data_IF_821183910774
#
_entry.id   IF_821183910774
#
_cell.length_a   1.000
_cell.length_b   1.000
_cell.length_c   1.000
_cell.angle_alpha   90.00
_cell.angle_beta   90.00
_cell.angle_gamma   90.00
#
_symmetry.space_group_name_H-M   'P 1'
#
loop_
_entity.id
_entity.type
_entity.pdbx_description
1 polymer ?
#
# COMPACT_ATOMS: atom_id res chain seq x y z
N UNK A 1 -20.13 -16.72 -27.23
CA UNK A 1 -19.86 -15.38 -26.97
C UNK A 1 -18.09 -15.12 -27.84
N UNK A 2 -17.84 -14.18 -28.66
CA UNK A 2 -16.38 -14.39 -28.29
C UNK A 2 -16.18 -12.61 -27.51
N UNK A 3 -15.39 -12.94 -26.58
CA UNK A 3 -14.84 -11.99 -25.70
C UNK A 3 -13.71 -11.36 -27.10
N UNK A 4 -13.77 -9.80 -27.19
CA UNK A 4 -12.75 -9.72 -28.10
C UNK A 4 -11.34 -9.32 -27.58
N UNK A 5 -10.23 -9.71 -28.50
CA UNK A 5 -9.21 -9.77 -28.31
C UNK A 5 -8.64 -8.43 -27.52
N UNK A 6 -8.52 -8.24 -26.28
CA UNK A 6 -8.11 -6.85 -25.41
C UNK A 6 -6.43 -6.54 -25.76
N UNK A 7 -6.00 -6.57 -26.70
CA UNK A 7 -4.24 -5.64 -27.14
C UNK A 7 -3.90 -4.94 -26.19
N UNK A 8 -3.29 -4.66 -25.42
CA UNK A 8 -2.88 -3.29 -24.36
C UNK A 8 -2.50 -2.09 -25.49
N UNK A 9 -3.13 -1.23 -25.53
CA UNK A 9 -2.74 -0.21 -25.93
C UNK A 9 -2.00 0.37 -26.07
N UNK A 10 -1.22 1.38 -26.90
CA UNK A 10 0.18 1.58 -26.87
C UNK A 10 0.15 2.81 -25.71
N UNK A 11 -0.96 3.87 -24.91
CA UNK A 11 -1.29 4.48 -24.56
C UNK A 11 -1.27 4.10 -23.24
N UNK A 12 -1.08 2.30 -22.84
CA UNK A 12 -1.19 1.68 -21.33
C UNK A 12 0.24 1.65 -21.18
N UNK A 13 0.88 1.46 -21.96
CA UNK A 13 2.45 1.56 -21.53
C UNK A 13 2.83 2.65 -21.54
N UNK A 14 2.47 3.58 -22.61
CA UNK A 14 2.92 5.10 -21.98
C UNK A 14 2.74 5.52 -20.82
N UNK A 15 1.54 5.56 -20.53
CA UNK A 15 0.89 5.73 -18.97
C UNK A 15 1.47 4.79 -18.05
N UNK A 16 1.86 3.83 -17.91
CA UNK A 16 2.47 2.60 -17.22
C UNK A 16 4.24 3.37 -17.02
N UNK A 17 4.97 3.51 -17.90
CA UNK A 17 6.02 4.24 -17.82
C UNK A 17 5.81 5.80 -17.28
N UNK A 18 5.25 5.99 -17.89
CA UNK A 18 5.10 7.60 -16.95
C UNK A 18 5.25 7.72 -15.55
N UNK A 19 3.61 6.91 -15.08
CA UNK A 19 3.69 6.79 -13.41
C UNK A 19 5.29 6.03 -12.72
N UNK A 20 5.87 5.17 -13.71
CA UNK A 20 6.89 4.82 -12.95
C UNK A 20 7.97 5.99 -12.84
N UNK A 21 7.95 6.84 -13.86
CA UNK A 21 9.14 7.60 -13.90
C UNK A 21 8.65 9.15 -12.85
N UNK A 22 7.46 9.25 -13.17
CA UNK A 22 7.18 10.26 -11.99
C UNK A 22 7.48 9.63 -10.58
N UNK A 23 6.68 8.34 -10.17
CA UNK A 23 7.26 7.73 -8.67
C UNK A 23 9.27 8.19 -8.50
N UNK A 24 9.35 6.89 -9.52
CA UNK A 24 10.68 7.12 -9.13
C UNK A 24 11.67 8.75 -9.47
N UNK A 25 10.97 9.97 -10.07
CA UNK A 25 11.06 11.06 -10.75
C UNK A 25 11.59 11.58 -9.31
N UNK A 26 9.65 11.85 -7.95
CA UNK A 26 10.09 12.08 -6.59
C UNK A 26 10.82 11.52 -5.98
N UNK A 27 11.32 10.05 -5.61
CA UNK A 27 12.11 9.55 -4.75
C UNK A 27 13.33 10.04 -5.32
N UNK A 28 14.29 10.35 -6.10
CA UNK A 28 15.50 10.51 -7.10
C UNK A 28 15.67 12.63 -6.48
N UNK A 29 14.35 13.21 -6.08
CA UNK A 29 14.04 14.22 -6.24
C UNK A 29 14.60 14.59 -4.99
N UNK A 30 13.30 13.66 -4.14
CA UNK A 30 13.38 13.95 -2.47
C UNK A 30 15.15 13.33 -2.18
N UNK A 31 15.43 12.73 -2.76
CA UNK A 31 16.82 11.68 -2.17
C UNK A 31 18.03 13.10 -2.85
N UNK A 32 18.33 13.70 -3.56
CA UNK A 32 19.17 14.19 -4.16
C UNK A 32 18.98 15.37 -3.45
N UNK A 33 18.25 16.33 -3.46
CA UNK A 33 17.75 17.58 -3.08
C UNK A 33 17.41 17.69 -1.69
N UNK A 34 17.28 16.88 -1.41
CA UNK A 34 16.44 16.66 0.29
C UNK A 34 18.08 16.84 1.57
N UNK A 35 18.29 18.26 1.47
CA UNK A 35 19.31 18.53 2.68
C UNK A 35 18.33 18.94 3.78
N UNK A 36 17.49 18.45 3.98
CA UNK A 36 16.53 18.89 5.42
C UNK A 36 15.78 17.23 6.16
N UNK A 37 17.03 16.58 5.70
CA UNK A 37 16.78 14.96 6.06
C UNK A 37 18.28 14.60 7.24
N UNK A 38 18.59 15.91 7.90
CA UNK A 38 19.73 15.42 8.77
C UNK A 38 19.94 14.92 9.81
N UNK A 39 19.01 14.39 10.64
CA UNK A 39 18.57 13.82 11.62
C UNK A 39 17.07 13.38 11.88
N UNK A 40 17.73 12.03 12.68
CA UNK A 40 16.33 10.78 12.71
C UNK A 40 15.09 11.25 13.33
N UNK A 41 15.14 12.54 13.56
CA UNK A 41 13.42 13.25 13.96
C UNK A 41 12.94 13.81 12.90
N UNK A 42 13.94 14.55 12.27
CA UNK A 42 13.52 15.48 10.84
C UNK A 42 12.86 14.46 10.12
N UNK A 43 13.56 12.97 9.54
CA UNK A 43 12.92 12.08 8.96
C UNK A 43 11.95 11.76 9.24
N UNK A 44 12.05 11.06 10.53
CA UNK A 44 11.03 9.96 10.90
C UNK A 44 9.65 10.61 11.88
N UNK A 45 9.99 12.33 11.82
CA UNK A 45 8.90 12.93 13.01
C UNK A 45 8.55 14.23 12.21
N UNK A 46 9.02 14.56 11.40
CA UNK A 46 8.96 15.94 10.35
C UNK A 46 9.18 16.95 10.74
N UNK A 47 10.12 16.79 12.13
CA UNK A 47 10.04 18.27 12.92
C UNK A 47 8.82 18.12 13.60
N UNK A 48 7.96 17.57 14.21
CA UNK A 48 6.57 17.96 14.20
C UNK A 48 5.83 18.96 14.13
N UNK A 49 6.10 19.65 13.40
CA UNK A 49 5.76 20.82 12.75
C UNK A 49 5.07 20.74 10.88
N UNK A 50 4.41 19.46 10.68
CA UNK A 50 3.72 19.54 9.83
C UNK A 50 1.94 19.28 10.17
N UNK A 51 1.90 19.87 9.17
CA UNK A 51 0.24 20.20 9.49
C UNK A 51 -0.55 18.79 9.35
N UNK A 52 -1.37 18.94 9.84
CA UNK A 52 -2.73 17.94 10.32
C UNK A 52 -3.01 17.27 9.27
N UNK A 53 -3.16 18.57 8.17
CA UNK A 53 -3.68 17.68 6.49
C UNK A 53 -2.92 16.78 5.93
N UNK A 54 -1.35 16.75 6.04
CA UNK A 54 -0.33 16.50 4.81
C UNK A 54 -0.14 14.49 5.69
N UNK A 55 -0.83 14.54 7.54
CA UNK A 55 -0.36 13.64 8.23
C UNK A 55 -1.19 13.06 7.95
N UNK A 56 -3.28 13.40 7.38
CA UNK A 56 -3.86 12.54 7.64
C UNK A 56 -3.95 12.22 5.95
N UNK A 57 -3.39 12.86 5.41
CA UNK A 57 -3.52 12.39 3.50
C UNK A 57 -2.20 10.94 3.75
N UNK A 58 -1.10 10.82 4.55
CA UNK A 58 -0.52 10.08 4.67
C UNK A 58 -0.60 8.54 5.05
N UNK A 59 -1.74 8.82 6.08
CA UNK A 59 -2.46 7.95 7.40
C UNK A 59 -3.29 7.29 6.04
N UNK A 60 -3.92 8.17 5.65
CA UNK A 60 -5.51 7.13 4.80
C UNK A 60 -4.82 6.65 3.17
N UNK A 61 -3.52 7.27 2.75
CA UNK A 61 -2.99 6.75 1.93
C UNK A 61 -2.13 5.27 2.42
N UNK A 62 -1.72 5.33 3.44
CA UNK A 62 -1.52 3.59 4.29
C UNK A 62 -1.95 2.31 3.99
N UNK A 63 -3.19 3.45 4.76
CA UNK A 63 -4.47 2.72 4.60
C UNK A 63 -5.23 1.49 3.50
N UNK A 64 -5.09 2.84 2.36
CA UNK A 64 -5.16 2.19 0.91
C UNK A 64 -4.51 0.72 0.68
N UNK A 65 -5.06 -0.17 0.20
CA UNK A 65 -4.03 -1.26 -0.54
C UNK A 65 -4.98 -1.66 -1.19
N UNK A 66 -4.36 -1.85 -2.41
CA UNK A 66 -5.04 -3.17 -3.77
C UNK A 66 -6.16 -4.06 -3.09
N UNK A 67 -5.41 -4.73 -2.16
CA UNK A 67 -6.65 -5.85 -1.50
C UNK A 67 -7.92 -4.93 -0.93
N UNK A 68 -8.41 -4.00 -0.67
CA UNK A 68 -9.53 -2.86 0.02
C UNK A 68 -10.06 -2.18 -1.41
N UNK A 69 -9.58 -2.12 -2.75
CA UNK A 69 -9.38 -1.60 -3.80
C UNK A 69 -10.31 -2.50 -4.84
N UNK A 70 -9.75 -3.65 -4.82
CA UNK A 70 -10.29 -5.03 -6.13
C UNK A 70 -10.94 -5.53 -4.88
N UNK A 71 -11.22 -5.91 -4.08
CA UNK A 71 -11.30 -7.13 -2.90
C UNK A 71 -13.16 -6.64 -2.50
N UNK A 72 -13.02 -5.27 -1.64
CA UNK A 72 -14.58 -4.39 -1.08
C UNK A 72 -15.44 -4.30 -2.49
N UNK A 73 -15.17 -3.71 -3.62
CA UNK A 73 -16.59 -4.12 -4.56
C UNK A 73 -16.87 -5.59 -4.99
N UNK A 74 -15.39 -6.55 -4.75
CA UNK A 74 -15.85 -8.36 -5.07
C UNK A 74 -16.53 -8.57 -4.32
N UNK A 75 -16.44 -8.15 -2.77
CA UNK A 75 -17.43 -8.59 -1.69
C UNK A 75 -18.88 -8.02 -2.10
N UNK A 76 -18.78 -6.98 -2.28
CA UNK A 76 -19.82 -6.35 -2.04
C UNK A 76 -21.33 -7.31 -3.08
N UNK A 77 -20.29 -7.47 -4.24
CA UNK A 77 -21.27 -7.80 -5.53
C UNK A 77 -21.74 -8.65 -5.21
N UNK A 78 -20.50 -10.34 -4.65
CA UNK A 78 -21.04 -11.45 -4.08
C UNK A 78 -21.74 -11.36 -2.68
N UNK A 79 -21.50 -11.09 -1.17
CA UNK A 79 -22.47 -11.10 -0.39
C UNK A 79 -23.16 -10.01 -0.15
N UNK A 80 -23.61 -9.03 -0.44
CA UNK A 80 -24.33 -7.59 -0.63
C UNK A 80 -24.14 -7.16 0.50
N UNK A 81 -25.09 -6.35 1.20
CA UNK A 81 -25.34 -5.44 1.73
C UNK A 81 -23.79 -5.61 3.41
N UNK A 82 -24.25 -7.03 3.81
CA UNK A 82 -22.84 -7.43 4.99
C UNK A 82 -21.97 -6.57 5.13
N UNK A 83 -21.29 -6.61 4.54
CA UNK A 83 -19.88 -5.52 4.15
C UNK A 83 -20.14 -4.40 5.01
N UNK A 84 -21.25 -3.41 4.90
CA UNK A 84 -21.80 -2.28 5.74
C UNK A 84 -21.33 -1.85 6.99
N UNK A 85 -21.63 -3.31 7.93
CA UNK A 85 -21.14 -3.85 9.03
C UNK A 85 -19.82 -3.26 9.52
N UNK A 86 -18.95 -4.03 8.85
CA UNK A 86 -17.48 -3.58 9.03
C UNK A 86 -16.83 -1.96 8.45
N UNK A 87 -17.98 -1.43 7.50
CA UNK A 87 -17.63 -0.06 7.46
C UNK A 87 -17.92 0.65 8.63
N UNK A 88 -19.26 0.49 9.03
CA UNK A 88 -19.58 0.85 10.52
C UNK A 88 -18.28 1.17 11.84
N UNK A 89 -17.87 -0.60 11.46
CA UNK A 89 -16.90 -1.28 12.73
C UNK A 89 -15.90 -0.39 13.04
N UNK A 90 -15.42 0.53 11.23
CA UNK A 90 -13.70 0.83 11.23
C UNK A 90 -14.30 2.19 11.74
N UNK A 91 -15.34 3.00 10.63
CA UNK A 91 -15.76 3.78 11.95
C UNK A 91 -15.56 4.22 13.23
N UNK A 92 -16.02 3.33 13.99
CA UNK A 92 -15.86 3.50 15.75
C UNK A 92 -14.50 3.34 16.27
N UNK A 93 -13.85 1.97 15.72
CA UNK A 93 -12.46 1.80 15.95
C UNK A 93 -11.55 2.89 15.60
N UNK A 94 -11.45 3.57 14.39
CA UNK A 94 -10.87 4.99 14.07
C UNK A 94 -11.04 6.11 15.45
N UNK A 95 -12.50 5.97 15.09
CA UNK A 95 -12.93 7.31 16.28
C UNK A 95 -12.31 7.07 17.94
N UNK A 96 -12.83 5.73 18.04
CA UNK A 96 -12.26 5.23 19.70
C UNK A 96 -10.84 5.49 19.44
N UNK A 97 -9.72 5.20 18.11
CA UNK A 97 -7.93 4.93 18.47
C UNK A 97 -7.61 6.64 18.70
N UNK A 98 -8.70 7.46 17.96
CA UNK A 98 -8.39 8.88 17.97
C UNK A 98 -8.13 9.64 18.70
N UNK A 99 -9.20 9.38 20.00
CA UNK A 99 -9.65 10.18 21.48
C UNK A 99 -8.47 9.17 22.02
N UNK A 100 -8.53 8.03 22.49
CA UNK A 100 -7.42 7.07 23.92
C UNK A 100 -6.10 7.02 23.22
N UNK A 101 -5.79 6.23 21.96
CA UNK A 101 -4.50 6.13 21.68
C UNK A 101 -3.83 7.66 21.17
N UNK A 102 -4.06 8.33 20.31
CA UNK A 102 -3.36 9.59 20.52
C UNK A 102 -2.76 10.08 21.25
N UNK A 103 -3.56 11.11 22.29
CA UNK A 103 -2.98 11.09 23.06
C UNK A 103 -2.01 10.81 24.26
N UNK A 104 -2.56 9.31 24.63
CA UNK A 104 -1.47 8.70 24.80
C UNK A 104 0.18 8.68 24.33
N UNK A 105 -0.01 7.88 23.07
CA UNK A 105 1.45 8.36 22.23
C UNK A 105 2.02 9.51 22.14
N UNK A 106 1.34 10.73 21.94
CA UNK A 106 1.76 11.74 21.89
C UNK A 106 2.21 12.56 23.01
N UNK A 107 1.90 12.06 24.75
CA UNK A 107 2.04 12.10 25.66
C UNK A 107 3.54 11.63 26.10
N UNK A 108 3.59 10.65 25.20
CA UNK A 108 4.96 9.82 26.02
C UNK A 108 5.94 9.68 25.11
N UNK A 109 6.29 10.80 24.29
CA UNK A 109 7.46 11.51 23.09
C UNK A 109 7.73 10.12 22.27
N UNK A 110 6.92 8.78 21.86
CA UNK A 110 7.58 7.89 21.84
C UNK A 110 7.96 8.15 19.96
N UNK A 111 8.66 7.46 19.62
CA UNK A 111 9.42 7.28 18.38
C UNK A 111 8.87 6.06 17.25
N UNK A 112 8.85 5.03 17.78
CA UNK A 112 8.07 3.51 17.51
C UNK A 112 6.80 3.35 18.55
N UNK A 113 5.97 2.66 17.68
CA UNK A 113 5.13 2.05 18.49
C UNK A 113 5.52 0.80 19.14
N UNK A 114 6.12 0.49 18.79
CA UNK A 114 7.06 -0.62 19.65
C UNK A 114 7.43 -0.25 21.14
N UNK A 115 8.16 0.89 21.32
CA UNK A 115 8.77 1.48 21.98
C UNK A 115 8.22 1.86 23.76
N UNK A 116 6.63 1.24 23.14
CA UNK A 116 5.32 1.50 24.07
C UNK A 116 5.41 0.08 24.55
N UNK A 117 5.71 -1.17 23.74
CA UNK A 117 5.71 -2.55 24.75
C UNK A 117 7.02 -2.39 25.58
N UNK A 118 8.34 -1.95 24.85
CA UNK A 118 9.32 -2.27 25.96
C UNK A 118 9.39 -1.12 27.03
N UNK A 119 8.28 0.10 27.13
CA UNK A 119 7.78 0.78 28.39
C UNK A 119 6.92 0.33 29.12
N UNK A 120 5.94 -0.99 29.16
CA UNK A 120 4.96 -1.40 29.44
C UNK A 120 5.30 -2.85 30.24
N UNK A 121 6.47 -3.32 29.02
CA UNK A 121 6.16 -4.91 29.90
C UNK A 121 7.78 -5.25 30.00
N UNK A 122 8.65 -5.36 28.90
CA UNK A 122 10.52 -5.84 28.79
C UNK A 122 10.73 -5.28 27.39
N UNK A 123 11.90 -5.58 27.14
CA UNK A 123 12.70 -5.53 26.00
C UNK A 123 12.64 -6.67 25.16
N UNK A 124 12.30 -7.65 25.97
CA UNK A 124 11.92 -9.17 25.34
C UNK A 124 10.59 -9.53 24.30
N UNK A 125 9.55 -8.61 24.95
CA UNK A 125 8.46 -8.29 24.48
C UNK A 125 7.90 -7.40 23.06
N UNK A 126 9.48 -6.04 23.18
CA UNK A 126 9.79 -5.28 22.28
C UNK A 126 9.77 -6.18 20.98
N UNK A 127 11.25 -6.98 21.21
CA UNK A 127 11.47 -7.56 19.87
C UNK A 127 10.45 -9.01 19.24
N UNK A 128 9.82 -9.42 20.02
CA UNK A 128 8.34 -10.56 19.92
C UNK A 128 7.59 -9.65 19.16
N UNK A 129 7.09 -8.71 19.84
CA UNK A 129 6.41 -8.13 18.84
C UNK A 129 6.85 -7.74 17.28
N UNK A 130 7.99 -6.78 17.52
CA UNK A 130 8.83 -6.11 16.22
C UNK A 130 8.74 -7.74 14.99
N UNK A 131 9.06 -9.22 15.36
CA UNK A 131 9.46 -10.16 14.63
C UNK A 131 8.36 -10.73 14.23
N UNK A 132 7.44 -10.80 15.10
CA UNK A 132 5.54 -11.06 14.66
C UNK A 132 5.16 -10.13 13.95
N UNK A 133 5.33 -8.93 13.80
CA UNK A 133 4.72 -7.73 12.67
C UNK A 133 5.25 -8.34 11.55
N UNK A 134 6.75 -8.30 11.58
CA UNK A 134 7.46 -8.20 10.44
C UNK A 134 6.85 -9.96 9.65
N UNK A 135 6.76 -11.10 10.03
CA UNK A 135 5.97 -12.35 9.71
C UNK A 135 4.67 -12.02 9.39
N UNK A 136 3.80 -11.32 10.10
CA UNK A 136 2.51 -10.76 9.51
C UNK A 136 2.18 -9.91 8.37
N UNK A 137 3.38 -8.90 8.25
CA UNK A 137 3.34 -8.14 7.21
C UNK A 137 4.03 -8.49 5.78
N UNK A 138 4.88 -9.65 6.00
CA UNK A 138 5.12 -10.35 5.28
C UNK A 138 4.32 -10.92 4.18
N UNK A 139 3.46 -11.82 5.10
CA UNK A 139 2.21 -12.63 4.52
C UNK A 139 1.27 -11.63 3.83
N UNK A 140 0.81 -10.59 4.56
CA UNK A 140 -0.09 -9.34 3.84
C UNK A 140 0.85 -8.89 2.84
N UNK A 141 2.05 -8.35 2.59
CA UNK A 141 2.23 -8.16 1.49
C UNK A 141 2.28 -9.20 0.34
N UNK A 142 2.47 -10.51 0.71
CA UNK A 142 2.48 -11.47 -0.52
C UNK A 142 1.04 -11.53 -1.45
N UNK A 143 0.20 -11.72 -0.59
CA UNK A 143 -1.15 -11.19 -0.58
C UNK A 143 -1.22 -9.94 -1.77
N UNK A 144 -1.06 -8.93 -1.44
CA UNK A 144 -1.21 -7.38 -1.80
C UNK A 144 -0.35 -7.41 -3.29
N UNK A 145 0.70 -8.12 -3.69
CA UNK A 145 1.68 -8.27 -4.84
C UNK A 145 0.91 -8.93 -5.88
N UNK A 146 0.52 -10.10 -5.18
CA UNK A 146 -0.31 -11.20 -6.01
C UNK A 146 -0.90 -10.80 -6.99
N UNK A 147 -2.17 -9.32 -6.74
CA UNK A 147 -2.77 -9.09 -7.59
C UNK A 147 -2.45 -8.43 -8.88
N UNK A 148 -1.41 -7.77 -8.17
CA UNK A 148 -0.37 -6.58 -9.95
C UNK A 148 0.27 -7.68 -10.23
N UNK A 149 0.95 -8.91 -9.78
CA UNK A 149 1.78 -9.71 -10.67
C UNK A 149 0.53 -10.37 -11.70
N UNK A 150 -0.43 -11.04 -10.84
CA UNK A 150 -1.57 -11.75 -12.11
C UNK A 150 -2.02 -10.82 -13.22
N UNK A 151 -2.16 -9.39 -12.86
CA UNK A 151 -2.58 -8.40 -13.98
C UNK A 151 -1.18 -8.40 -14.66
N UNK A 152 -0.03 -8.42 -14.42
CA UNK A 152 0.81 -7.99 -15.24
C UNK A 152 1.26 -9.59 -16.02
N UNK A 153 1.09 -10.86 -15.75
CA UNK A 153 1.24 -11.87 -16.35
C UNK A 153 0.25 -12.06 -17.64
N UNK A 154 -1.00 -11.59 -17.32
CA UNK A 154 -2.50 -11.10 -18.10
C UNK A 154 -2.17 -10.50 -19.73
N UNK A 155 -1.01 -9.63 -19.17
CA UNK A 155 -0.88 -8.44 -19.74
C UNK A 155 0.32 -9.08 -21.22
N UNK A 156 1.52 -9.90 -20.08
CA UNK A 156 2.51 -10.14 -21.20
C UNK A 156 1.77 -11.12 -21.97
N UNK A 157 1.12 -12.21 -21.72
CA UNK A 157 0.66 -13.60 -22.56
C UNK A 157 -0.53 -13.14 -23.77
N UNK A 158 -0.87 -11.85 -23.40
CA UNK A 158 -1.89 -11.53 -24.39
C UNK A 158 -0.63 -11.13 -25.49
N UNK A 159 0.06 -10.13 -25.33
CA UNK A 159 1.00 -9.78 -26.13
C UNK A 159 2.06 -10.91 -26.97
N UNK A 160 2.28 -12.00 -26.15
CA UNK A 160 3.47 -12.80 -26.36
C UNK A 160 2.35 -13.82 -27.29
N UNK A 161 0.80 -13.94 -27.48
CA UNK A 161 -0.16 -14.57 -28.48
C UNK A 161 -0.18 -14.00 -29.42
N UNK A 162 -0.31 -12.76 -29.56
CA UNK A 162 -0.36 -11.85 -31.11
C UNK A 162 1.22 -11.80 -31.41
N UNK A 163 2.34 -11.99 -30.93
CA UNK A 163 3.44 -11.81 -31.20
C UNK A 163 3.67 -12.84 -32.48
N UNK A 164 2.90 -13.78 -31.75
CA UNK A 164 3.43 -15.78 -32.71
C UNK A 164 2.16 -15.59 -33.72
N UNK A 165 1.35 -15.45 -33.40
CA UNK A 165 -0.10 -15.06 -34.51
C UNK A 165 -0.04 -13.96 -35.43
N UNK A 166 1.13 -12.97 -35.45
CA UNK A 166 1.57 -12.18 -36.30
C UNK A 166 2.57 -12.76 -37.68
N UNK A 167 3.33 -14.23 -37.00
CA UNK A 167 4.32 -14.63 -38.04
C UNK A 167 3.87 -15.94 -38.94
N UNK A 168 3.35 -15.92 -40.38
CA UNK A 168 3.01 -16.71 -40.97
C UNK A 168 3.67 -18.43 -40.83
N UNK A 169 4.26 -18.53 -39.89
CA UNK A 169 5.21 -19.67 -39.80
C UNK A 169 4.98 -20.62 -39.05
N UNK A 170 3.99 -20.49 -38.32
CA UNK A 170 3.10 -21.54 -37.16
C UNK A 170 1.82 -21.71 -37.51
N UNK A 171 1.34 -22.03 -38.52
CA UNK A 171 -0.03 -22.81 -39.13
C UNK A 171 0.49 -24.03 -39.72
N UNK A 172 0.94 -24.66 -39.26
CA UNK A 172 0.77 -26.29 -39.34
C UNK A 172 0.90 -26.61 -38.25
#
# INVERSE_FOLDING_TARGET
MAEPERTFHPVDYVLFGLMLLVSAGIGIYHGCTGGRQRTTSEYLLGNRSMQTFPIAVSLLASFLSAITLLGVPSEIFTYGAQYTVLLFSYFILTATAAIVFVPIFHGLHLTSAHEYLELRFSYGVRILGFFLFVICYLLYLSVVLYAPSLALQAADSVTFDNFFRSKPIVQI
#
